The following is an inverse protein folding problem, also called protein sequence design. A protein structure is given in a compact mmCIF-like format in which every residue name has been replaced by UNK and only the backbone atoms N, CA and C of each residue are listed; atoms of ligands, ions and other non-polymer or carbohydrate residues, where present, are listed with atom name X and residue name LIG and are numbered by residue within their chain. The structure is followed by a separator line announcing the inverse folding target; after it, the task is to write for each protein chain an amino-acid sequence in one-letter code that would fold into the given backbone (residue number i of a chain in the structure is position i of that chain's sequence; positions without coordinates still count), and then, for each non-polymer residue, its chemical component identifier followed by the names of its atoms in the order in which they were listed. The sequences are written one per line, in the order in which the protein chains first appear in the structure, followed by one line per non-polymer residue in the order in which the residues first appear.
data_IF_287812143159
#
_entry.id   IF_287812143159
#
_cell.length_a   1.000
_cell.length_b   1.000
_cell.length_c   1.000
_cell.angle_alpha   90.00
_cell.angle_beta   90.00
_cell.angle_gamma   90.00
#
_symmetry.space_group_name_H-M   'P 1'
#
loop_
_entity.id
_entity.type
_entity.pdbx_description
1 polymer ?
#
# COMPACT_ATOMS: atom_id res chain seq x y z
N UNK A 1 -4.83 12.36 -11.86
CA UNK A 1 -4.16 12.82 -10.73
C UNK A 1 -4.10 14.85 -10.77
N UNK A 2 -4.58 15.68 -10.03
CA UNK A 2 -3.91 16.54 -10.16
C UNK A 2 -3.58 17.44 -9.10
N UNK A 3 -2.54 18.18 -8.86
CA UNK A 3 -1.75 19.13 -7.97
C UNK A 3 -2.31 20.34 -7.84
N UNK A 4 -2.70 20.72 -6.88
CA UNK A 4 -3.32 22.21 -6.45
C UNK A 4 -2.42 22.79 -5.92
N UNK A 5 -2.31 24.56 -6.34
CA UNK A 5 -1.64 25.36 -5.64
C UNK A 5 -0.95 25.21 -4.16
N UNK A 6 -1.70 24.43 -3.63
CA UNK A 6 -0.92 24.64 -2.27
C UNK A 6 -0.38 23.43 -2.24
N UNK A 7 0.26 22.45 -3.21
CA UNK A 7 1.15 21.53 -3.19
C UNK A 7 0.11 20.04 -2.98
N UNK A 8 -1.09 20.60 -2.15
CA UNK A 8 -1.46 18.98 -1.84
C UNK A 8 -2.32 18.26 -3.31
N UNK A 9 -2.47 16.96 -3.30
CA UNK A 9 -3.26 16.46 -4.61
C UNK A 9 -4.51 16.48 -4.51
N UNK A 10 -5.64 16.45 -5.40
CA UNK A 10 -6.85 16.99 -5.45
C UNK A 10 -7.78 15.32 -5.10
N UNK A 11 -8.57 15.58 -4.50
CA UNK A 11 -9.14 14.31 -3.97
C UNK A 11 -10.40 13.69 -5.28
N UNK A 12 -9.11 13.40 -6.40
CA UNK A 12 -10.23 13.12 -7.70
C UNK A 12 -10.65 11.37 -7.68
N UNK A 13 -10.97 10.69 -8.71
CA UNK A 13 -10.46 8.91 -9.34
C UNK A 13 -9.27 9.19 -9.71
N UNK A 14 -8.65 8.21 -8.89
CA UNK A 14 -6.44 8.53 -9.14
C UNK A 14 -6.26 7.02 -9.61
N UNK A 15 -5.91 6.73 -10.87
CA UNK A 15 -5.39 5.54 -11.45
C UNK A 15 -4.37 5.35 -10.95
N UNK A 16 -4.04 3.87 -10.42
CA UNK A 16 -2.93 3.23 -9.63
C UNK A 16 -1.53 3.54 -10.44
N UNK A 17 -1.83 3.59 -11.40
CA UNK A 17 -0.32 4.10 -12.43
C UNK A 17 0.29 5.37 -11.84
N UNK A 18 -0.55 6.07 -11.97
CA UNK A 18 -0.57 7.67 -11.49
C UNK A 18 -0.35 7.90 -10.11
N UNK A 19 -0.65 6.92 -9.51
CA UNK A 19 -0.10 6.94 -8.18
C UNK A 19 1.32 6.59 -7.81
N UNK A 20 1.31 5.61 -8.69
CA UNK A 20 3.16 5.16 -8.52
C UNK A 20 4.09 6.43 -9.18
N UNK A 21 3.98 6.86 -10.27
CA UNK A 21 4.21 7.44 -10.60
C UNK A 21 4.79 8.93 -9.79
N UNK A 22 3.84 9.40 -9.13
CA UNK A 22 3.63 10.77 -8.14
C UNK A 22 4.24 9.84 -7.17
N UNK A 23 4.39 9.01 -6.74
CA UNK A 23 5.14 8.74 -5.11
C UNK A 23 6.63 8.14 -5.52
N UNK A 24 6.60 8.29 -7.14
CA UNK A 24 9.01 7.65 -7.46
C UNK A 24 9.18 9.21 -7.22
N UNK A 25 8.71 9.76 -7.96
CA UNK A 25 8.92 11.09 -7.53
C UNK A 25 9.68 11.49 -6.61
N UNK A 26 9.43 10.93 -5.28
CA UNK A 26 9.20 11.48 -3.39
C UNK A 26 10.27 9.95 -3.10
N UNK A 27 11.07 9.35 -4.22
CA UNK A 27 12.02 8.33 -3.54
C UNK A 27 13.36 8.74 -3.45
N UNK A 28 13.59 8.75 -2.61
CA UNK A 28 15.20 9.07 -2.17
C UNK A 28 16.09 8.26 -1.06
N UNK A 29 15.60 6.64 -1.15
CA UNK A 29 16.49 6.01 -0.82
C UNK A 29 17.56 5.19 -1.30
N UNK A 30 18.32 4.97 -0.98
CA UNK A 30 19.87 4.30 -1.60
C UNK A 30 19.38 3.30 -2.65
N UNK A 31 20.45 3.93 -3.69
CA UNK A 31 19.93 3.08 -4.92
C UNK A 31 18.51 2.82 -5.59
N UNK A 32 17.98 3.93 -5.61
CA UNK A 32 16.92 3.75 -6.42
C UNK A 32 16.39 3.58 -7.75
N UNK A 33 16.12 2.69 -7.84
CA UNK A 33 15.84 1.74 -9.30
C UNK A 33 16.45 0.75 -9.65
N UNK A 34 17.34 0.25 -8.17
CA UNK A 34 18.26 -1.23 -8.39
C UNK A 34 18.23 -1.15 -7.00
N UNK A 35 17.38 -1.14 -6.41
CA UNK A 35 17.55 -1.71 -4.81
C UNK A 35 15.90 -2.01 -4.07
N UNK A 36 15.56 -3.66 -4.68
CA UNK A 36 14.27 -4.50 -4.19
C UNK A 36 14.45 -4.47 -2.69
N UNK A 37 15.19 -4.08 -2.25
CA UNK A 37 15.25 -4.30 -0.67
C UNK A 37 14.82 -3.61 0.05
N UNK A 38 15.28 -2.39 0.01
CA UNK A 38 14.68 -1.33 0.55
C UNK A 38 13.02 -0.64 1.39
N UNK A 39 12.83 -0.97 -0.11
CA UNK A 39 11.07 -0.93 -0.28
C UNK A 39 10.61 -2.54 0.44
N UNK A 40 11.35 -3.06 0.32
CA UNK A 40 10.22 -4.56 0.99
C UNK A 40 10.55 -4.38 2.57
N UNK A 41 12.00 -4.08 3.14
CA UNK A 41 11.94 -3.77 5.02
C UNK A 41 11.05 -2.93 5.28
N UNK A 42 11.13 -1.75 4.17
CA UNK A 42 10.32 -0.48 4.61
C UNK A 42 8.76 -0.74 4.63
N UNK A 43 8.13 -1.79 3.50
CA UNK A 43 7.22 -2.24 3.89
C UNK A 43 6.65 -3.30 4.98
N UNK A 44 7.42 -3.94 5.42
CA UNK A 44 7.23 -4.49 6.45
C UNK A 44 7.37 -3.71 7.64
N UNK A 45 8.08 -2.76 7.87
CA UNK A 45 8.17 -1.71 8.57
C UNK A 45 6.96 -0.74 8.84
N UNK A 46 6.33 -0.39 7.93
CA UNK A 46 5.31 0.15 8.23
C UNK A 46 3.88 -0.58 8.03
N UNK A 47 4.00 -1.54 7.83
CA UNK A 47 2.88 -2.79 7.93
C UNK A 47 2.67 -2.77 9.58
N UNK A 48 3.93 -2.46 10.47
CA UNK A 48 4.00 -3.24 11.67
C UNK A 48 3.54 -1.94 12.42
N UNK A 49 3.90 -0.51 11.72
CA UNK A 49 3.02 1.03 12.42
C UNK A 49 1.90 1.16 12.16
N UNK A 50 1.23 0.34 11.46
CA UNK A 50 -0.79 0.54 10.82
C UNK A 50 -0.66 -1.08 12.47
N UNK A 51 -0.28 -1.79 12.62
CA UNK A 51 0.04 -2.84 13.80
C UNK A 51 -0.18 -2.21 15.20
N UNK A 52 0.73 -1.24 15.54
CA UNK A 52 1.27 -0.49 16.61
C UNK A 52 0.08 0.61 16.49
N UNK A 53 -0.30 1.24 15.60
CA UNK A 53 -1.82 2.10 15.97
C UNK A 53 -3.07 1.47 16.00
N UNK A 54 -3.06 0.16 15.75
CA UNK A 54 -4.36 -0.81 16.13
C UNK A 54 -4.25 -0.98 17.49
N UNK A 55 -3.06 -1.25 18.25
CA UNK A 55 -2.92 -1.90 19.49
C UNK A 55 -3.14 -0.67 20.41
N UNK A 56 -2.75 0.81 20.15
CA UNK A 56 -3.20 1.72 20.80
C UNK A 56 -4.46 1.88 21.05
N UNK A 57 -5.34 1.63 20.40
CA UNK A 57 -6.55 2.04 20.06
C UNK A 57 -7.56 0.92 21.05
N UNK A 58 -6.93 -0.18 20.63
CA UNK A 58 -6.93 -1.29 22.26
C UNK A 58 -7.14 -0.87 23.50
N UNK A 59 -5.81 -0.40 23.64
CA UNK A 59 -4.83 -0.17 25.25
C UNK A 59 -5.67 1.10 25.44
N UNK A 60 -5.66 2.01 24.92
CA UNK A 60 -5.78 3.43 25.04
C UNK A 60 -6.78 4.01 24.73
N UNK A 61 -7.99 3.30 24.20
CA UNK A 61 -9.36 3.83 23.60
C UNK A 61 -10.51 3.01 23.43
N UNK A 62 -10.62 1.51 24.49
CA UNK A 62 -11.24 0.73 24.62
C UNK A 62 -12.03 0.41 23.56
N UNK A 63 -11.06 -0.21 22.81
CA UNK A 63 -11.17 -0.43 21.28
C UNK A 63 -12.03 0.49 20.18
N UNK A 64 -12.13 1.68 20.54
CA UNK A 64 -13.23 2.56 19.78
C UNK A 64 -12.41 3.18 18.43
N UNK A 65 -12.70 2.84 17.34
CA UNK A 65 -12.05 3.29 16.60
C UNK A 65 -12.55 4.87 15.96
N UNK A 66 -12.53 5.84 16.59
CA UNK A 66 -12.82 6.93 16.72
C UNK A 66 -12.07 7.80 14.96
N UNK A 67 -12.23 8.95 14.88
CA UNK A 67 -12.37 9.54 13.46
C UNK A 67 -10.46 9.67 13.66
N UNK A 68 -10.39 10.11 14.55
CA UNK A 68 -8.53 10.49 14.79
C UNK A 68 -8.08 9.36 14.73
N UNK A 69 -8.19 8.33 15.47
CA UNK A 69 -7.41 6.74 15.36
C UNK A 69 -8.28 6.43 13.98
N UNK A 70 -8.97 6.58 13.14
CA UNK A 70 -9.12 5.77 11.72
C UNK A 70 -8.07 7.10 10.81
N UNK A 71 -7.95 8.43 10.98
CA UNK A 71 -7.60 9.14 10.31
C UNK A 71 -5.47 8.98 10.68
N UNK A 72 -4.95 8.56 11.76
CA UNK A 72 -4.13 8.01 12.02
C UNK A 72 -3.39 7.13 11.34
N UNK A 73 -4.35 5.79 11.41
CA UNK A 73 -4.21 4.51 10.58
C UNK A 73 -4.51 4.96 9.19
N UNK A 74 -5.22 5.27 8.58
CA UNK A 74 -5.20 5.98 7.08
C UNK A 74 -3.76 6.70 6.64
N UNK A 75 -2.97 7.34 7.47
CA UNK A 75 -1.71 7.32 6.81
C UNK A 75 -0.82 6.56 7.05
N UNK A 76 -0.57 6.07 8.02
CA UNK A 76 0.30 4.51 7.90
C UNK A 76 -0.42 3.61 6.74
N UNK A 77 -1.53 3.30 6.34
CA UNK A 77 -1.95 2.47 5.24
C UNK A 77 -1.14 3.46 3.71
N UNK A 78 -1.30 4.97 3.88
CA UNK A 78 -0.41 5.27 2.70
C UNK A 78 1.25 4.95 2.73
N UNK A 79 1.55 4.89 3.57
CA UNK A 79 3.02 4.60 3.86
C UNK A 79 3.12 2.97 3.32
N UNK A 80 2.75 2.41 3.84
CA UNK A 80 2.72 0.63 3.27
C UNK A 80 2.27 1.02 1.58
N UNK A 81 1.30 1.72 1.16
CA UNK A 81 1.09 1.86 -0.34
C UNK A 81 1.64 2.20 -0.89
N UNK A 82 2.78 2.88 -0.29
CA UNK A 82 4.27 3.98 -0.80
C UNK A 82 5.18 2.85 -1.25
N UNK A 83 5.50 2.31 -0.32
CA UNK A 83 6.13 1.29 -0.23
C UNK A 83 5.90 0.06 -1.13
N UNK A 84 4.77 -0.72 -1.71
CA UNK A 84 3.95 -1.47 -2.32
C UNK A 84 4.09 -0.74 -3.90
N UNK A 85 4.07 0.35 -3.97
CA UNK A 85 4.47 1.18 -5.61
C UNK A 85 5.54 1.19 -5.80
N UNK A 86 6.61 1.28 -5.10
CA UNK A 86 8.09 1.78 -5.27
C UNK A 86 8.48 -0.20 -5.22
N UNK A 87 8.63 -0.93 -4.46
CA UNK A 87 8.72 -2.20 -4.52
C UNK A 87 8.58 -3.38 -6.04
N UNK A 88 7.26 -2.79 -6.04
CA UNK A 88 6.88 -2.55 -7.83
C UNK A 88 7.78 -2.15 -8.78
N UNK A 89 7.74 -1.24 -8.28
CA UNK A 89 9.27 -0.72 -9.38
C UNK A 89 10.18 -1.34 -9.57
N UNK A 90 10.72 -1.51 -8.44
CA UNK A 90 12.13 -1.81 -8.54
C UNK A 90 11.84 -3.12 -9.01
N UNK A 91 11.30 -3.97 -9.00
CA UNK A 91 10.92 -5.22 -10.23
C UNK A 91 10.92 -5.15 -11.10
N UNK A 92 10.38 -4.12 -11.59
CA UNK A 92 9.86 -3.76 -13.04
C UNK A 92 8.43 -3.87 -13.86
N UNK A 93 7.52 -3.65 -12.15
CA UNK A 93 6.06 -4.03 -12.72
C UNK A 93 5.40 -2.63 -12.48
N UNK A 94 4.63 -1.86 -13.06
CA UNK A 94 3.72 -0.72 -12.68
C UNK A 94 2.73 -1.86 -11.71
N UNK A 95 1.70 -0.88 -10.84
CA UNK A 95 1.08 -0.73 -9.70
C UNK A 95 -0.27 -1.43 -10.39
N UNK A 96 -0.77 -1.14 -11.58
CA UNK A 96 -1.83 -1.75 -12.12
C UNK A 96 -1.41 -2.90 -12.69
N UNK A 97 -0.59 -3.59 -13.26
CA UNK A 97 0.18 -4.93 -13.42
C UNK A 97 0.29 -5.87 -12.00
N UNK A 98 0.24 -5.41 -11.27
CA UNK A 98 0.14 -6.26 -9.44
C UNK A 98 -0.88 -6.01 -9.34
N UNK A 99 -2.38 -5.65 -8.92
CA UNK A 99 -3.46 -5.06 -8.79
C UNK A 99 -4.42 -6.14 -9.92
N UNK A 100 -4.01 -6.16 -11.29
CA UNK A 100 -4.56 -7.16 -12.26
C UNK A 100 -4.44 -8.48 -11.99
N UNK A 101 -3.17 -8.58 -11.30
CA UNK A 101 -2.60 -10.23 -11.32
C UNK A 101 -3.46 -10.72 -10.04
N UNK A 102 -3.33 -10.09 -8.99
CA UNK A 102 -4.34 -10.02 -8.22
C UNK A 102 -5.68 -10.36 -7.85
N UNK A 103 -6.26 -9.34 -8.39
CA UNK A 103 -7.69 -9.78 -8.94
C UNK A 103 -7.73 -11.15 -9.95
N UNK A 104 -7.31 -10.91 -10.91
CA UNK A 104 -7.22 -12.27 -11.67
C UNK A 104 -7.04 -14.02 -10.73
N UNK A 105 -6.10 -13.84 -9.59
CA UNK A 105 -5.94 -15.21 -8.83
C UNK A 105 -7.01 -14.96 -8.10
N UNK A 106 -7.59 -13.96 -7.35
CA UNK A 106 -9.10 -14.28 -6.46
C UNK A 106 -10.15 -14.35 -6.97
N UNK A 107 -10.48 -13.83 -8.40
CA UNK A 107 -11.51 -14.18 -9.19
C UNK A 107 -11.43 -16.03 -9.91
N UNK A 108 -10.11 -16.23 -9.45
CA UNK A 108 -9.83 -17.54 -10.27
C UNK A 108 -10.20 -18.66 -8.72
N UNK A 109 -9.61 -18.52 -7.82
CA UNK A 109 -10.16 -19.17 -6.51
C UNK A 109 -11.41 -19.25 -6.53
N UNK A 110 -12.44 -17.58 -6.19
CA UNK A 110 -13.54 -17.99 -6.13
C UNK A 110 -14.31 -18.67 -6.70
N UNK A 111 -13.58 -18.46 -7.84
CA UNK A 111 -14.90 -19.71 -9.13
C UNK A 111 -14.47 -20.94 -9.27
N UNK A 112 -13.28 -21.44 -8.34
CA UNK A 112 -13.26 -22.88 -8.32
C UNK A 112 -13.20 -23.16 -6.82
N UNK A 113 -13.77 -22.42 -6.02
CA UNK A 113 -14.11 -22.62 -4.29
C UNK A 113 -12.73 -23.11 -3.46
N UNK A 114 -11.94 -22.06 -4.36
CA UNK A 114 -10.54 -22.60 -3.58
C UNK A 114 -9.93 -21.22 -2.78
N UNK A 115 -10.93 -19.87 -2.22
CA UNK A 115 -10.73 -18.95 -1.63
C UNK A 115 -10.24 -19.28 -0.14
N UNK A 116 -10.05 -20.15 0.52
CA UNK A 116 -9.69 -20.85 1.62
C UNK A 116 -8.88 -21.93 1.09
N UNK A 117 -7.93 -21.38 1.81
CA UNK A 117 -6.22 -22.67 1.75
C UNK A 117 -5.01 -22.50 1.99
N UNK A 118 -4.06 -21.97 1.51
CA UNK A 118 -2.92 -21.60 1.52
C UNK A 118 -2.27 -21.65 0.83
N UNK A 119 -1.00 -20.26 0.23
CA UNK A 119 0.22 -20.34 -1.33
C UNK A 119 -0.89 -19.91 -2.45
N UNK A 120 -0.46 -19.50 -3.27
CA UNK A 120 -0.91 -18.92 -4.34
C UNK A 120 -1.38 -19.82 -5.65
N UNK A 121 -1.22 -21.02 -5.34
CA UNK A 121 -1.94 -21.70 -6.17
C UNK A 121 -2.36 -22.43 -5.64
N UNK A 122 -3.51 -22.18 -4.74
CA UNK A 122 -4.81 -22.79 -4.12
C UNK A 122 -5.82 -22.63 -4.88
#
# INVERSE_FOLDING_TARGET
MRKLPSGRYQAVPMELNAYQDAARSTAAYPHVGQNPIYPTLGLTGEAGEVADKVKKVLRDREGVFDPEAREAIKLELGDVLWYVAQLARELGYDLEEVASANLDKLVSRVARGRISGSGDHR
#
